data_IF_516118959631
#
_entry.id   IF_516118959631
#
_cell.length_a   1.000
_cell.length_b   1.000
_cell.length_c   1.000
_cell.angle_alpha   90.00
_cell.angle_beta   90.00
_cell.angle_gamma   90.00
#
_symmetry.space_group_name_H-M   'P 1'
#
loop_
_entity.id
_entity.type
_entity.pdbx_description
1 polymer ?
#
# COMPACT_ATOMS: atom_id res chain seq x y z
N UNK A 1 -2.73 -25.26 12.85
CA UNK A 1 -1.99 -25.53 11.70
C UNK A 1 -1.80 -23.42 11.40
N UNK A 2 -0.29 -23.08 11.52
CA UNK A 2 -0.36 -21.89 11.31
C UNK A 2 -0.96 -21.33 9.80
N UNK A 3 -1.58 -20.57 9.76
CA UNK A 3 -2.21 -20.13 8.59
C UNK A 3 -1.68 -18.90 7.59
N UNK A 4 -0.78 -18.49 8.19
CA UNK A 4 0.73 -17.52 7.31
C UNK A 4 1.75 -18.18 7.79
N UNK A 5 3.09 -17.69 7.04
CA UNK A 5 4.61 -17.98 6.80
C UNK A 5 5.03 -17.01 8.06
N UNK A 6 6.37 -17.95 8.86
CA UNK A 6 6.40 -16.96 9.96
C UNK A 6 7.63 -15.92 8.99
N UNK A 7 7.29 -14.83 9.81
CA UNK A 7 8.35 -14.11 9.32
C UNK A 7 9.23 -13.21 10.59
N UNK A 8 10.13 -12.23 10.08
CA UNK A 8 10.96 -11.63 10.87
C UNK A 8 11.55 -10.24 10.64
N UNK A 9 11.27 -9.40 11.47
CA UNK A 9 11.89 -8.07 11.25
C UNK A 9 13.22 -7.89 11.72
N UNK A 10 13.87 -7.36 10.27
CA UNK A 10 15.21 -6.94 9.92
C UNK A 10 15.35 -5.30 10.21
N UNK A 11 15.94 -4.99 11.73
CA UNK A 11 16.11 -3.42 11.83
C UNK A 11 17.05 -2.99 11.25
N UNK A 12 17.91 -3.54 10.40
CA UNK A 12 19.09 -3.06 9.42
C UNK A 12 18.06 -2.10 8.15
N UNK A 13 17.30 -3.50 7.68
CA UNK A 13 16.98 -3.23 6.15
C UNK A 13 15.36 -2.11 6.30
N UNK A 14 14.83 -2.32 7.89
CA UNK A 14 13.01 -1.87 8.31
C UNK A 14 12.22 -2.84 7.60
N UNK A 15 12.41 -4.03 7.45
CA UNK A 15 11.76 -4.95 6.29
C UNK A 15 11.27 -6.05 7.59
N UNK A 16 9.84 -6.34 7.23
CA UNK A 16 9.20 -8.16 7.15
C UNK A 16 10.16 -8.65 6.37
N UNK A 17 10.18 -9.75 6.54
CA UNK A 17 10.64 -10.91 5.39
C UNK A 17 10.74 -11.93 5.89
N UNK A 18 10.12 -13.17 5.45
CA UNK A 18 9.68 -14.25 5.24
C UNK A 18 9.78 -15.10 3.73
N UNK A 19 9.64 -16.54 3.82
CA UNK A 19 10.38 -17.53 2.72
C UNK A 19 9.39 -18.56 2.73
N UNK A 20 8.78 -18.62 1.65
CA UNK A 20 7.34 -19.45 1.10
C UNK A 20 7.84 -21.23 0.87
N UNK A 21 7.41 -21.48 0.79
CA UNK A 21 7.66 -23.11 0.64
C UNK A 21 8.36 -23.57 -0.44
N UNK A 22 8.58 -22.61 -1.64
CA UNK A 22 9.17 -22.73 -2.95
C UNK A 22 10.06 -21.89 -2.64
N UNK A 23 11.10 -21.40 -1.55
CA UNK A 23 12.12 -21.20 -1.19
C UNK A 23 12.78 -19.40 -1.68
N UNK A 24 10.92 -19.02 -2.11
CA UNK A 24 10.93 -17.72 -2.28
C UNK A 24 10.86 -16.85 -1.27
N UNK A 25 12.12 -15.75 -1.31
CA UNK A 25 11.71 -14.55 0.09
C UNK A 25 11.35 -13.55 -0.44
N UNK A 26 9.85 -13.04 0.27
CA UNK A 26 9.14 -12.15 0.37
C UNK A 26 10.29 -10.80 1.21
N UNK A 27 10.15 -9.60 0.86
CA UNK A 27 10.24 -8.18 1.77
C UNK A 27 9.00 -7.79 1.84
N UNK A 28 8.95 -7.12 3.07
CA UNK A 28 7.63 -6.01 2.94
C UNK A 28 8.47 -4.73 3.62
N UNK A 29 7.86 -3.56 3.04
CA UNK A 29 8.53 -2.13 3.87
C UNK A 29 7.19 -1.56 3.67
N UNK A 30 7.34 -0.21 4.89
CA UNK A 30 6.40 0.57 5.00
C UNK A 30 7.37 1.75 4.97
N UNK A 31 7.38 2.13 3.71
CA UNK A 31 8.50 3.90 3.43
C UNK A 31 7.58 5.30 3.58
N UNK A 32 7.88 5.87 4.62
CA UNK A 32 6.82 7.48 4.51
C UNK A 32 6.88 7.48 3.30
N UNK A 33 5.47 8.16 3.13
CA UNK A 33 5.17 8.74 1.83
C UNK A 33 5.46 10.60 1.74
N UNK A 34 6.92 10.93 1.22
CA UNK A 34 7.01 12.49 1.03
C UNK A 34 5.61 13.39 0.37
N UNK A 35 5.03 12.92 -0.25
CA UNK A 35 4.06 13.22 -1.14
C UNK A 35 3.32 14.31 -0.04
N UNK A 36 2.64 13.46 0.95
CA UNK A 36 1.79 14.48 1.52
C UNK A 36 2.10 15.45 2.59
N UNK A 37 3.54 15.56 2.68
CA UNK A 37 4.61 16.56 2.79
C UNK A 37 4.48 17.77 1.93
N UNK A 38 5.01 17.55 0.82
CA UNK A 38 4.82 17.88 -0.62
C UNK A 38 3.86 18.88 -0.57
N UNK A 39 2.49 18.30 -0.65
CA UNK A 39 1.18 18.75 -0.68
C UNK A 39 0.44 19.70 0.30
N UNK A 40 0.64 19.19 1.31
CA UNK A 40 0.34 20.16 2.33
C UNK A 40 1.27 21.42 2.81
N UNK A 41 2.78 21.22 2.59
CA UNK A 41 3.31 22.21 3.08
C UNK A 41 4.13 22.24 4.43
N UNK A 42 3.75 20.98 5.18
CA UNK A 42 3.80 20.76 6.59
C UNK A 42 4.31 19.23 6.67
N UNK A 43 4.88 18.76 7.48
CA UNK A 43 6.17 17.74 8.09
C UNK A 43 4.56 16.79 8.06
N UNK A 44 4.37 15.85 7.06
CA UNK A 44 3.72 14.49 7.47
C UNK A 44 4.32 13.26 7.47
N UNK A 45 4.53 12.60 8.96
CA UNK A 45 5.23 11.62 9.28
C UNK A 45 4.25 10.57 9.27
N UNK A 46 3.48 9.83 9.44
CA UNK A 46 2.58 8.81 9.81
C UNK A 46 1.48 8.75 8.41
N UNK A 47 2.65 8.91 7.89
CA UNK A 47 1.84 8.34 5.89
C UNK A 47 2.63 7.80 5.37
N UNK A 48 2.18 6.27 4.95
CA UNK A 48 3.67 5.07 4.71
C UNK A 48 3.06 4.76 2.93
N UNK A 49 4.03 4.34 2.04
CA UNK A 49 4.15 3.44 1.00
C UNK A 49 3.95 2.02 1.97
N UNK A 50 3.54 0.94 0.97
CA UNK A 50 3.39 -0.42 1.12
C UNK A 50 4.38 -1.03 -0.13
N UNK A 51 5.14 -1.46 0.31
CA UNK A 51 6.27 -1.84 -0.72
C UNK A 51 6.34 -3.52 -0.55
N UNK A 52 6.21 -4.14 -0.95
CA UNK A 52 6.24 -6.11 -1.91
C UNK A 52 7.23 -6.07 -2.70
N UNK A 53 8.20 -6.75 -2.49
CA UNK A 53 9.18 -7.23 -3.09
C UNK A 53 9.06 -9.14 -3.15
N UNK A 54 9.73 -9.43 -3.91
CA UNK A 54 9.81 -10.72 -4.47
C UNK A 54 11.16 -11.33 -4.90
N UNK A 55 12.14 -12.28 -4.09
CA UNK A 55 13.55 -12.04 -4.64
C UNK A 55 13.73 -12.94 -6.07
N UNK A 56 12.81 -13.32 -6.95
CA UNK A 56 13.04 -13.67 -8.24
C UNK A 56 11.21 -12.53 -8.99
N UNK A 57 11.06 -12.87 -10.13
CA UNK A 57 10.28 -12.89 -11.27
C UNK A 57 9.38 -13.49 -11.37
N UNK A 58 9.62 -15.21 -10.57
CA UNK A 58 8.97 -16.49 -11.46
C UNK A 58 7.65 -16.05 -11.46
N UNK A 59 7.30 -16.43 -11.99
CA UNK A 59 5.34 -16.60 -11.92
C UNK A 59 5.02 -17.93 -10.91
N UNK A 60 4.89 -17.57 -9.89
CA UNK A 60 4.22 -18.63 -8.89
C UNK A 60 3.01 -19.07 -8.77
N UNK A 61 2.26 -19.95 -8.71
CA UNK A 61 0.98 -20.73 -8.48
C UNK A 61 0.86 -19.94 -7.31
N UNK A 62 -0.07 -19.31 -6.91
CA UNK A 62 -1.24 -19.45 -5.85
C UNK A 62 -1.32 -19.71 -4.88
N UNK A 63 -0.79 -18.88 -3.90
CA UNK A 63 -0.31 -19.28 -2.53
C UNK A 63 -0.81 -18.27 -1.52
N UNK A 64 -1.75 -19.37 -0.70
CA UNK A 64 -2.80 -18.03 -0.23
C UNK A 64 -2.10 -18.15 1.31
N UNK A 65 -1.40 -18.43 2.12
CA UNK A 65 -0.09 -18.34 2.63
C UNK A 65 0.83 -16.74 2.61
N UNK A 66 1.30 -16.72 1.78
CA UNK A 66 1.41 -15.33 0.96
C UNK A 66 0.43 -14.05 1.36
N UNK A 67 -0.67 -13.90 1.05
CA UNK A 67 -1.57 -13.13 1.16
C UNK A 67 -1.72 -12.82 2.66
N UNK A 68 -2.14 -14.41 3.34
CA UNK A 68 -1.84 -14.28 4.53
C UNK A 68 -1.46 -13.60 5.96
N UNK A 69 0.15 -13.82 5.17
CA UNK A 69 1.44 -13.14 5.98
C UNK A 69 0.94 -11.64 5.92
N UNK A 70 1.11 -11.09 4.85
CA UNK A 70 1.30 -9.77 4.40
C UNK A 70 -0.38 -8.93 4.90
N UNK A 71 -0.91 -9.85 5.12
CA UNK A 71 -2.37 -9.63 5.71
C UNK A 71 -1.87 -8.78 7.29
N UNK A 72 -1.28 -10.09 7.85
CA UNK A 72 -0.99 -10.19 9.17
C UNK A 72 0.27 -8.60 9.31
N UNK A 73 0.93 -9.07 8.60
CA UNK A 73 2.00 -7.44 8.80
C UNK A 73 1.37 -6.06 8.12
N UNK A 74 0.08 -6.17 7.84
CA UNK A 74 -0.45 -5.21 7.66
C UNK A 74 -1.54 -5.10 9.12
N UNK A 75 -2.35 -5.36 9.61
CA UNK A 75 -3.21 -5.61 11.04
C UNK A 75 -1.47 -5.15 11.68
N UNK A 76 -0.42 -5.57 11.98
CA UNK A 76 0.69 -5.40 13.37
C UNK A 76 0.92 -3.72 12.98
N UNK A 77 0.95 -3.15 11.81
CA UNK A 77 1.30 -2.07 11.50
C UNK A 77 -0.02 -0.86 11.88
N UNK A 78 -0.92 -1.41 11.43
CA UNK A 78 -2.03 -0.50 12.07
C UNK A 78 -2.39 -0.60 13.93
N UNK A 79 -1.75 -1.32 14.23
CA UNK A 79 -1.89 -1.58 15.70
C UNK A 79 -1.30 0.04 16.17
N UNK A 80 -0.26 0.81 15.50
CA UNK A 80 -0.02 2.12 15.66
C UNK A 80 -1.46 2.62 15.28
N UNK A 81 -2.72 3.61 15.90
CA UNK A 81 -3.34 4.31 15.30
C UNK A 81 -3.47 5.38 14.16
N UNK A 82 -2.29 6.19 14.78
CA UNK A 82 -1.85 6.98 13.99
C UNK A 82 -1.41 6.68 12.58
N UNK A 83 -1.51 5.38 12.36
CA UNK A 83 -0.25 4.91 11.11
C UNK A 83 -1.08 4.99 9.98
N UNK A 84 -0.96 5.72 8.22
CA UNK A 84 -1.88 5.64 7.49
C UNK A 84 -1.04 5.19 6.69
N UNK A 85 -1.44 4.27 5.52
CA UNK A 85 -1.18 3.75 4.72
C UNK A 85 -1.66 4.12 3.15
N UNK A 86 -0.56 4.57 1.88
CA UNK A 86 -0.86 4.48 0.52
C UNK A 86 -0.80 3.64 -0.29
N UNK A 87 -1.28 3.70 -0.99
CA UNK A 87 -0.86 2.19 -1.94
C UNK A 87 -1.17 2.62 -3.29
N UNK A 88 -0.35 2.62 -3.89
CA UNK A 88 -0.44 3.53 -5.54
C UNK A 88 0.30 2.28 -6.81
N UNK A 89 -0.98 1.97 -7.59
CA UNK A 89 -0.10 1.38 -8.50
C UNK A 89 -0.45 2.04 -9.97
N UNK A 90 0.71 1.98 -10.79
CA UNK A 90 1.21 2.88 -12.14
C UNK A 90 0.70 1.40 -12.79
N UNK A 91 0.35 2.26 -14.47
CA UNK A 91 0.00 0.83 -15.17
C UNK A 91 1.15 0.48 -16.05
N UNK A 92 2.34 0.90 -15.67
CA UNK A 92 3.46 0.21 -16.36
C UNK A 92 3.68 -1.11 -17.72
N UNK A 93 2.64 -1.87 -16.91
CA UNK A 93 2.77 -3.37 -17.53
C UNK A 93 1.07 -3.67 -17.96
N UNK A 94 0.27 -3.29 -18.26
CA UNK A 94 -1.50 -3.40 -17.30
C UNK A 94 -1.84 -4.37 -16.82
N UNK A 95 -1.13 -4.40 -15.45
CA UNK A 95 -1.34 -5.20 -14.42
C UNK A 95 -1.73 -4.56 -12.88
N UNK A 96 -1.93 -3.01 -13.47
CA UNK A 96 -2.05 -2.13 -11.88
C UNK A 96 -3.63 -2.50 -11.71
N UNK A 97 -4.30 -2.11 -12.29
CA UNK A 97 -5.76 -2.73 -12.62
C UNK A 97 -6.08 -4.09 -11.19
N UNK A 98 -5.48 -5.39 -11.98
CA UNK A 98 -5.30 -6.59 -11.28
C UNK A 98 -4.67 -6.39 -9.54
N UNK A 99 -3.74 -5.79 -9.41
CA UNK A 99 -3.30 -5.39 -8.35
C UNK A 99 -4.23 -4.74 -7.25
N UNK A 100 -4.45 -3.70 -8.04
CA UNK A 100 -5.84 -3.40 -7.19
C UNK A 100 -6.81 -4.07 -6.66
N UNK A 101 -7.05 -4.47 -7.60
CA UNK A 101 -8.77 -5.49 -7.26
C UNK A 101 -8.15 -6.54 -6.30
N UNK A 102 -6.69 -7.10 -6.73
CA UNK A 102 -5.81 -8.09 -5.71
C UNK A 102 -6.15 -7.88 -4.37
N UNK A 103 -5.64 -6.51 -3.78
CA UNK A 103 -5.52 -5.69 -2.45
C UNK A 103 -6.65 -5.32 -2.07
N UNK A 104 -8.15 -5.38 -3.27
CA UNK A 104 -9.26 -5.19 -3.00
C UNK A 104 -9.98 -6.01 -2.05
N UNK A 105 -9.72 -7.25 -2.65
CA UNK A 105 -9.92 -8.92 -2.51
C UNK A 105 -9.66 -9.20 -0.73
N UNK A 106 -8.42 -8.79 -0.75
CA UNK A 106 -7.25 -9.05 0.54
C UNK A 106 -8.11 -8.14 1.50
N UNK A 107 -8.56 -6.70 1.44
CA UNK A 107 -8.67 -6.08 2.59
C UNK A 107 -10.44 -6.55 2.72
N UNK A 108 -11.50 -6.80 1.79
CA UNK A 108 -12.79 -7.18 1.78
C UNK A 108 -12.58 -8.32 2.50
N UNK A 109 -11.73 -9.38 2.69
CA UNK A 109 -11.45 -10.76 3.48
C UNK A 109 -10.98 -10.62 4.88
N UNK A 110 -10.39 -9.41 4.73
CA UNK A 110 -9.55 -9.56 6.52
C UNK A 110 -10.52 -8.64 7.60
N UNK A 111 -9.59 -9.50 8.19
CA UNK A 111 -10.82 -8.98 10.23
C UNK A 111 -10.18 -7.42 10.26
N UNK A 112 -9.45 -6.59 9.64
CA UNK A 112 -8.87 -5.01 10.19
C UNK A 112 -10.00 -4.24 9.26
N UNK A 113 -10.81 -4.87 8.50
CA UNK A 113 -11.69 -3.78 7.88
C UNK A 113 -12.85 -3.26 8.85
N UNK A 114 -12.62 -3.89 9.63
CA UNK A 114 -13.78 -3.67 10.91
C UNK A 114 -13.22 -2.25 11.72
N UNK A 115 -12.24 -1.80 11.41
CA UNK A 115 -11.21 -0.96 12.30
C UNK A 115 -10.58 0.17 10.97
N UNK A 116 -10.35 -0.56 10.07
CA UNK A 116 -9.61 0.13 8.63
C UNK A 116 -10.68 0.50 7.68
N UNK A 117 -10.54 1.96 7.62
CA UNK A 117 -11.18 2.26 6.43
C UNK A 117 -10.37 2.48 5.18
N UNK A 118 -10.70 2.01 3.86
CA UNK A 118 -9.89 1.96 2.62
C UNK A 118 -10.95 3.01 1.27
N UNK A 119 -10.21 3.70 1.29
CA UNK A 119 -10.80 4.75 0.45
C UNK A 119 -10.31 4.81 -1.05
N UNK A 120 -10.75 4.56 -2.27
CA UNK A 120 -10.09 3.77 -3.14
C UNK A 120 -10.47 5.75 -4.24
N UNK A 121 -8.97 5.91 -4.87
CA UNK A 121 -9.31 6.84 -6.36
C UNK A 121 -8.41 6.59 -7.18
N UNK A 122 -9.39 6.60 -8.76
CA UNK A 122 -8.43 6.65 -9.72
C UNK A 122 -8.21 7.57 -10.71
N UNK A 123 -6.67 7.87 -10.35
CA UNK A 123 -6.29 9.34 -10.76
C UNK A 123 -5.86 9.39 -12.42
N UNK A 124 -6.37 9.86 -12.99
CA UNK A 124 -5.86 10.22 -14.19
C UNK A 124 -4.13 11.37 -14.48
N UNK A 125 -3.26 10.65 -14.61
CA UNK A 125 -2.06 12.03 -14.97
C UNK A 125 -1.77 11.93 -16.38
N UNK A 126 -1.54 12.95 -16.53
CA UNK A 126 -1.16 13.15 -17.86
C UNK A 126 0.22 12.81 -18.37
N UNK A 127 0.91 12.00 -18.87
CA UNK A 127 2.67 11.67 -19.53
C UNK A 127 2.54 12.57 -20.51
N UNK A 128 2.32 12.86 -21.53
CA UNK A 128 2.24 13.80 -22.51
C UNK A 128 0.88 14.52 -22.94
N UNK A 129 0.50 15.48 -24.12
CA UNK A 129 -0.29 16.16 -24.04
C UNK A 129 -1.38 15.03 -24.88
N UNK A 130 -0.77 14.01 -25.55
CA UNK A 130 -2.21 13.32 -26.00
C UNK A 130 -2.15 11.67 -25.40
N UNK A 131 -1.63 11.96 -24.23
CA UNK A 131 -1.65 10.38 -23.59
C UNK A 131 -1.64 10.47 -21.81
N UNK A 132 -2.32 9.84 -21.76
CA UNK A 132 -2.92 9.91 -20.38
C UNK A 132 -2.43 8.26 -19.34
N UNK A 133 -1.93 8.09 -18.10
CA UNK A 133 -1.91 7.21 -17.59
C UNK A 133 -3.03 6.93 -16.04
N UNK A 134 -3.30 6.33 -16.14
CA UNK A 134 -4.22 5.33 -15.09
C UNK A 134 -3.59 5.24 -14.12
N UNK A 135 -3.62 6.09 -12.50
CA UNK A 135 -3.00 5.50 -11.32
C UNK A 135 -4.33 4.65 -10.22
N UNK A 136 -3.74 3.86 -9.85
CA UNK A 136 -5.04 3.10 -8.68
C UNK A 136 -4.29 3.26 -7.68
N UNK A 137 -5.22 3.79 -7.07
CA UNK A 137 -4.59 4.76 -5.22
C UNK A 137 -5.55 3.60 -4.60
N UNK A 138 -5.02 3.77 -3.15
CA UNK A 138 -6.70 3.70 -1.99
C UNK A 138 -5.57 4.40 -1.01
N UNK A 139 -5.95 5.02 -0.26
CA UNK A 139 -5.70 5.45 1.17
C UNK A 139 -6.59 4.79 2.29
N UNK A 140 -5.96 4.32 2.86
CA UNK A 140 -6.25 3.33 4.17
C UNK A 140 -5.80 4.03 5.61
N UNK A 141 -6.56 3.82 6.63
CA UNK A 141 -6.16 4.53 8.10
C UNK A 141 -7.51 4.06 8.92
N UNK A 142 -7.00 4.38 10.64
CA UNK A 142 -7.78 3.55 11.54
C UNK A 142 -9.11 4.66 11.35
N UNK A 143 -10.06 4.42 11.65
CA UNK A 143 -11.53 4.67 11.98
C UNK A 143 -11.33 6.14 13.15
N UNK A 144 -10.39 5.64 14.15
CA UNK A 144 -10.10 5.98 15.37
C UNK A 144 -8.51 7.37 14.96
N UNK A 145 -8.13 7.21 14.44
CA UNK A 145 -6.94 8.29 13.60
C UNK A 145 -7.10 9.74 13.93
N UNK A 146 -7.03 10.22 14.28
CA UNK A 146 -7.27 12.02 14.98
C UNK A 146 -7.26 12.77 13.67
N UNK A 147 -6.25 12.55 12.81
CA UNK A 147 -5.42 13.38 11.67
C UNK A 147 -6.33 13.08 10.60
N UNK A 148 -7.64 11.72 10.79
CA UNK A 148 -7.77 11.37 9.27
C UNK A 148 -8.70 12.63 8.41
N UNK A 149 -9.32 13.52 8.97
CA UNK A 149 -9.74 14.30 8.23
C UNK A 149 -8.73 15.47 7.33
N UNK A 150 -7.53 15.57 7.86
CA UNK A 150 -6.77 16.67 7.11
C UNK A 150 -6.26 15.74 6.63
N UNK A 151 -6.04 14.49 5.99
CA UNK A 151 -5.04 13.10 5.40
C UNK A 151 -6.00 13.02 4.57
N UNK A 152 -7.33 13.41 4.48
CA UNK A 152 -8.52 12.70 3.21
C UNK A 152 -8.20 14.09 2.49
N UNK A 153 -8.35 15.17 3.20
CA UNK A 153 -8.31 16.62 2.36
C UNK A 153 -6.89 16.41 2.13
N UNK A 154 -5.62 16.36 1.95
CA UNK A 154 -4.45 16.23 1.44
C UNK A 154 -4.83 15.05 0.11
N UNK A 155 -5.44 14.00 0.40
CA UNK A 155 -5.29 12.79 -0.53
C UNK A 155 -6.29 13.32 -1.89
N UNK A 156 -7.27 13.71 -1.59
CA UNK A 156 -8.11 14.46 -2.36
C UNK A 156 -6.99 15.23 -3.42
N UNK A 157 -6.48 16.10 -3.43
CA UNK A 157 -5.73 17.06 -4.41
C UNK A 157 -4.85 16.20 -4.80
N UNK A 158 -4.16 14.89 -4.73
CA UNK A 158 -3.12 14.12 -4.90
C UNK A 158 -3.35 14.13 -6.83
N UNK A 159 -4.50 14.20 -7.71
CA UNK A 159 -4.81 14.13 -8.45
C UNK A 159 -4.23 15.57 -9.21
N UNK A 160 -4.92 16.46 -9.20
CA UNK A 160 -4.18 18.10 -9.33
C UNK A 160 -3.00 18.22 -8.84
N UNK A 161 -2.41 17.81 -7.84
CA UNK A 161 -0.73 18.29 -7.55
C UNK A 161 -0.26 17.35 -8.48
N UNK A 162 -0.47 16.34 -8.86
CA UNK A 162 0.34 14.92 -9.93
C UNK A 162 0.28 15.70 -11.35
N UNK A 163 -0.77 16.63 -11.85
CA UNK A 163 -0.96 17.37 -13.10
C UNK A 163 -0.83 18.08 -13.31
N UNK A 164 -0.45 19.09 -12.28
CA UNK A 164 0.30 20.63 -11.91
C UNK A 164 1.79 20.40 -12.32
N UNK A 165 2.49 19.61 -11.92
CA UNK A 165 3.91 19.91 -11.85
C UNK A 165 4.28 18.91 -13.10
N UNK A 166 4.03 19.74 -13.99
CA UNK A 166 4.48 19.36 -15.39
C UNK A 166 4.66 20.62 -16.21
#
# INVERSE_FOLDING_TARGET
MQSHYNYVFDEITNTYNFVTKNEILYRIAFIIDETFTTISGEEISNVFQLIVEKSNDEIESYDSKVSKTIEHIIERFFQKIENSLIYICSDDNEKAEKRHEIFNRWYKKSKYKEVIIKIDNIISVSISENEKQKLYTSFMFHKQNSNFEKLLEIYSQLEKVLNEEK
#
